data_IF_169635961006
#
_entry.id   IF_169635961006
#
_cell.length_a   1.000
_cell.length_b   1.000
_cell.length_c   1.000
_cell.angle_alpha   90.00
_cell.angle_beta   90.00
_cell.angle_gamma   90.00
#
_symmetry.space_group_name_H-M   'P 1'
#
loop_
_entity.id
_entity.type
_entity.pdbx_description
1 polymer ?
#
# COMPACT_ATOMS: atom_id res chain seq x y z
N UNK A 1 14.35 -14.67 -5.22
CA UNK A 1 13.29 -14.71 -5.82
C UNK A 1 12.71 -15.69 -7.18
N UNK A 2 12.05 -16.65 -7.35
CA UNK A 2 11.48 -16.93 -8.87
C UNK A 2 11.34 -15.91 -10.11
N UNK A 3 11.57 -16.16 -11.39
CA UNK A 3 11.34 -15.31 -12.15
C UNK A 3 10.23 -14.48 -12.24
N UNK A 4 9.25 -15.45 -12.16
CA UNK A 4 7.61 -14.95 -12.14
C UNK A 4 6.76 -14.30 -11.16
N UNK A 5 7.66 -14.12 -10.03
CA UNK A 5 7.46 -13.90 -8.65
C UNK A 5 6.77 -12.38 -8.67
N UNK A 6 6.91 -11.56 -9.59
CA UNK A 6 5.58 -10.41 -9.97
C UNK A 6 4.74 -10.89 -10.90
N UNK A 7 4.46 -11.56 -11.72
CA UNK A 7 4.05 -12.05 -12.83
C UNK A 7 2.85 -12.70 -12.58
N UNK A 8 1.88 -12.78 -13.40
CA UNK A 8 0.20 -13.67 -12.83
C UNK A 8 -0.83 -13.17 -13.55
N UNK A 9 -1.99 -14.02 -13.30
CA UNK A 9 -3.51 -13.53 -13.84
C UNK A 9 -3.74 -12.31 -12.00
N UNK A 10 -4.21 -11.43 -13.06
CA UNK A 10 -4.88 -10.33 -12.03
C UNK A 10 -5.72 -9.54 -11.61
N UNK A 11 -5.90 -9.12 -10.78
CA UNK A 11 -7.11 -7.92 -10.15
C UNK A 11 -6.56 -7.02 -9.93
N UNK A 12 -7.12 -5.54 -10.41
CA UNK A 12 -7.43 -4.27 -10.06
C UNK A 12 -8.98 -4.01 -9.38
N UNK A 13 -8.54 -4.03 -7.70
CA UNK A 13 -9.10 -3.45 -6.62
C UNK A 13 -9.67 -1.62 -6.68
N UNK A 14 -10.33 -1.28 -6.82
CA UNK A 14 -10.87 -0.09 -6.34
C UNK A 14 -11.22 0.33 -5.09
N UNK A 15 -10.14 0.92 -4.49
CA UNK A 15 -10.18 1.68 -2.95
C UNK A 15 -10.49 2.68 -2.78
N UNK A 16 -10.61 3.86 -3.99
CA UNK A 16 -10.50 4.92 -4.32
C UNK A 16 -10.75 5.89 -2.86
N UNK A 17 -9.52 6.63 -2.86
CA UNK A 17 -8.65 6.43 -0.83
C UNK A 17 -9.07 8.31 -1.00
N UNK A 18 -9.43 8.44 0.30
CA UNK A 18 -9.51 10.16 0.43
C UNK A 18 -7.77 10.12 0.72
N UNK A 19 -7.62 11.63 0.93
CA UNK A 19 -6.34 11.86 1.92
C UNK A 19 -6.14 11.48 2.82
N UNK A 20 -4.82 10.75 3.21
CA UNK A 20 -4.35 10.01 4.53
C UNK A 20 -5.44 8.67 5.03
N UNK A 21 -5.79 8.17 4.00
CA UNK A 21 -6.41 6.73 4.72
C UNK A 21 -5.99 5.88 5.02
N UNK A 22 -5.84 5.06 6.09
CA UNK A 22 -5.03 4.08 6.68
C UNK A 22 -6.12 3.32 6.27
N UNK A 23 -6.03 2.45 5.22
CA UNK A 23 -6.81 0.90 3.83
C UNK A 23 -6.10 -0.39 5.29
N UNK A 24 -7.42 -0.85 5.47
CA UNK A 24 -7.62 -1.87 6.27
C UNK A 24 -8.18 -2.66 5.66
N UNK A 25 -8.53 -4.04 6.50
CA UNK A 25 -8.71 -5.14 6.07
C UNK A 25 -10.20 -5.26 5.34
N UNK A 26 -11.19 -4.66 5.77
CA UNK A 26 -12.43 -3.99 5.95
C UNK A 26 -12.39 -2.94 4.81
N UNK A 27 -11.74 -2.35 4.06
CA UNK A 27 -11.32 -1.85 2.68
C UNK A 27 -11.27 -2.66 1.77
N UNK A 28 -10.42 -3.45 1.91
CA UNK A 28 -10.49 -4.63 0.89
C UNK A 28 -11.50 -5.47 1.00
N UNK A 29 -11.90 -6.13 1.98
CA UNK A 29 -13.31 -6.68 1.67
C UNK A 29 -14.53 -5.80 1.02
N UNK A 30 -13.93 -4.50 0.92
CA UNK A 30 -15.51 -3.90 0.75
C UNK A 30 -14.90 -3.64 -0.92
N UNK A 31 -13.93 -3.70 -1.26
CA UNK A 31 -13.50 -3.17 -2.67
C UNK A 31 -13.43 -5.06 -3.10
N UNK A 32 -13.41 -5.84 -2.92
CA UNK A 32 -13.79 -7.45 -3.19
C UNK A 32 -14.99 -7.50 -3.41
N UNK A 33 -15.93 -7.26 -2.62
CA UNK A 33 -17.31 -7.39 -3.20
C UNK A 33 -17.96 -6.27 -4.09
N UNK A 34 -17.54 -5.13 -4.23
CA UNK A 34 -17.03 -4.11 -5.21
C UNK A 34 -17.07 -4.76 -6.92
N UNK A 35 -15.76 -5.53 -6.65
CA UNK A 35 -15.42 -6.27 -8.45
C UNK A 35 -15.74 -7.77 -7.72
N UNK A 36 -17.02 -8.09 -7.47
CA UNK A 36 -17.75 -9.26 -7.38
C UNK A 36 -16.28 -10.66 -7.33
N UNK A 37 -15.72 -10.28 -6.43
CA UNK A 37 -14.16 -10.77 -6.48
C UNK A 37 -14.42 -11.78 -4.80
N UNK A 38 -13.82 -13.52 -4.93
CA UNK A 38 -13.41 -14.00 -3.89
C UNK A 38 -12.07 -13.81 -3.56
N UNK A 39 -11.97 -13.02 -2.08
CA UNK A 39 -10.50 -12.70 -2.43
C UNK A 39 -9.68 -14.25 -1.94
N UNK A 40 -10.20 -15.45 -1.43
CA UNK A 40 -9.35 -16.39 -1.59
C UNK A 40 -8.62 -16.86 -3.39
N UNK A 41 -9.08 -16.16 -3.95
CA UNK A 41 -8.87 -16.35 -5.25
C UNK A 41 -7.06 -16.19 -5.53
N UNK A 42 -7.17 -15.52 -4.53
CA UNK A 42 -5.44 -15.11 -4.55
C UNK A 42 -4.44 -15.61 -4.15
N UNK A 43 -5.11 -16.92 -3.51
CA UNK A 43 -3.72 -18.01 -3.17
C UNK A 43 -3.50 -18.70 -4.48
N UNK A 44 -4.28 -18.78 -5.74
CA UNK A 44 -4.04 -19.49 -6.80
C UNK A 44 -3.00 -18.84 -7.44
N UNK A 45 -2.02 -17.86 -7.10
CA UNK A 45 -1.29 -16.89 -7.74
C UNK A 45 -1.35 -16.12 -8.30
N UNK A 46 -2.06 -15.33 -7.56
CA UNK A 46 -2.50 -13.93 -8.83
C UNK A 46 -2.26 -12.88 -8.39
N UNK A 47 -1.93 -11.82 -9.00
CA UNK A 47 -1.21 -10.46 -8.82
C UNK A 47 -2.67 -9.41 -8.02
N UNK A 48 -2.31 -8.91 -6.59
CA UNK A 48 -3.43 -8.12 -5.81
C UNK A 48 -3.29 -6.63 -6.29
N UNK A 49 -3.78 -5.94 -7.11
CA UNK A 49 -3.78 -4.47 -7.62
C UNK A 49 -4.65 -3.97 -7.00
N UNK A 50 -4.25 -2.72 -6.58
CA UNK A 50 -4.16 -1.86 -5.52
C UNK A 50 -4.67 -0.40 -6.27
N UNK A 51 -6.10 0.17 -6.64
CA UNK A 51 -5.71 1.33 -7.18
C UNK A 51 -6.84 2.07 -6.11
N UNK A 52 -5.80 3.20 -5.56
CA UNK A 52 -5.91 3.86 -4.48
C UNK A 52 -6.37 5.35 -5.22
N UNK A 53 -5.78 5.79 -6.12
CA UNK A 53 -6.51 6.95 -6.65
C UNK A 53 -5.02 7.95 -6.64
N UNK A 54 -4.02 7.83 -5.76
CA UNK A 54 -2.98 8.21 -5.55
C UNK A 54 -1.88 8.02 -6.49
N UNK A 55 -2.04 7.31 -8.23
CA UNK A 55 -1.49 7.50 -9.25
C UNK A 55 -2.01 8.62 -10.08
N UNK A 56 -3.01 9.57 -9.88
CA UNK A 56 -3.43 10.40 -10.12
C UNK A 56 -2.41 11.46 -10.07
N UNK A 57 -1.98 11.67 -8.75
CA UNK A 57 -1.56 12.74 -7.87
C UNK A 57 0.15 12.68 -7.71
N UNK A 58 0.22 11.50 -9.00
CA UNK A 58 2.10 11.50 -9.14
C UNK A 58 3.09 12.95 -9.48
N UNK A 59 3.69 12.84 -8.32
CA UNK A 59 4.58 14.63 -8.90
C UNK A 59 5.12 14.38 -7.26
N UNK A 60 6.42 15.53 -7.14
CA UNK A 60 7.55 15.55 -6.21
C UNK A 60 6.66 16.31 -4.83
N UNK A 61 5.25 15.91 -5.05
CA UNK A 61 4.49 17.10 -4.66
C UNK A 61 4.29 16.39 -2.79
N UNK A 62 3.81 17.22 -1.84
CA UNK A 62 3.15 16.82 -0.54
C UNK A 62 1.92 15.81 -0.72
N UNK A 63 1.10 16.32 -1.95
CA UNK A 63 0.17 15.63 -2.28
C UNK A 63 0.57 13.49 -2.01
N UNK A 64 1.26 13.52 -2.97
CA UNK A 64 1.60 12.21 -3.50
C UNK A 64 2.66 11.79 -2.37
N UNK A 65 2.86 12.24 -1.69
CA UNK A 65 4.39 11.72 -0.16
C UNK A 65 3.49 11.82 0.89
N UNK A 66 3.51 12.83 1.65
CA UNK A 66 3.16 13.44 2.75
C UNK A 66 1.56 12.89 3.30
N UNK A 67 0.71 13.14 1.97
CA UNK A 67 -0.68 13.04 2.36
C UNK A 67 -1.43 11.98 1.37
N UNK A 68 -0.59 11.09 0.99
CA UNK A 68 -1.06 9.96 0.59
C UNK A 68 -1.65 9.17 1.59
N UNK A 69 -2.87 8.02 0.98
CA UNK A 69 -3.38 6.81 1.62
C UNK A 69 -2.43 6.15 1.49
N UNK A 70 -2.58 4.74 2.31
CA UNK A 70 -2.13 3.58 1.86
C UNK A 70 -2.21 2.37 3.27
N UNK A 71 -1.32 1.24 3.34
CA UNK A 71 -1.95 0.38 4.26
C UNK A 71 -1.23 0.50 5.30
N UNK A 72 -1.76 -0.57 6.07
CA UNK A 72 -1.41 -0.74 7.94
C UNK A 72 -1.42 -1.68 8.15
N UNK A 73 -1.27 -2.33 9.60
CA UNK A 73 -1.56 -3.12 10.79
C UNK A 73 -2.38 -4.18 9.80
N UNK A 74 -3.47 -4.61 9.95
CA UNK A 74 -5.03 -4.95 9.05
C UNK A 74 -4.99 -5.33 8.03
N UNK A 75 -4.30 -3.84 6.65
CA UNK A 75 -4.36 -4.73 5.55
C UNK A 75 -3.20 -5.59 5.38
N UNK A 76 -1.94 -5.65 6.24
CA UNK A 76 -1.10 -6.89 5.83
C UNK A 76 -1.62 -7.66 6.12
N UNK A 77 -1.69 -7.99 8.01
CA UNK A 77 -2.89 -9.40 8.28
C UNK A 77 -3.28 -9.92 6.77
N UNK A 78 -4.42 -8.59 6.59
CA UNK A 78 -5.14 -9.30 5.38
C UNK A 78 -4.43 -10.14 4.06
N UNK A 79 -3.56 -9.18 3.54
CA UNK A 79 -3.00 -9.42 2.41
C UNK A 79 -2.15 -10.87 3.01
N UNK A 80 -1.40 -11.08 4.00
CA UNK A 80 -1.04 -12.53 4.43
C UNK A 80 -1.46 -13.38 4.52
N UNK A 81 -2.77 -13.39 5.34
CA UNK A 81 -4.12 -14.05 5.16
C UNK A 81 -4.37 -14.93 3.75
N UNK A 82 -4.71 -14.01 3.00
CA UNK A 82 -5.54 -14.30 1.50
C UNK A 82 -4.15 -14.54 0.35
N UNK A 83 -2.47 -14.44 1.21
CA UNK A 83 -1.25 -14.51 0.13
C UNK A 83 -1.20 -14.33 -1.36
N UNK A 84 -2.00 -13.80 -1.92
CA UNK A 84 -1.56 -12.88 -3.41
C UNK A 84 0.46 -13.19 -3.81
N UNK A 85 0.16 -13.61 -5.11
CA UNK A 85 1.53 -13.86 -5.37
C UNK A 85 2.36 -12.49 -5.07
N UNK A 86 1.95 -11.51 -5.57
CA UNK A 86 2.39 -10.18 -5.67
C UNK A 86 1.43 -8.80 -5.06
N UNK A 87 1.62 -7.68 -4.60
CA UNK A 87 1.27 -6.92 -4.15
C UNK A 87 1.39 -5.65 -5.35
N UNK A 88 0.55 -4.96 -5.76
CA UNK A 88 0.93 -3.89 -6.87
C UNK A 88 0.13 -2.48 -6.00
N UNK A 89 0.78 -1.72 -6.02
CA UNK A 89 -0.27 -0.41 -5.83
C UNK A 89 0.46 1.14 -6.07
N UNK A 90 -0.76 1.59 -5.85
CA UNK A 90 -0.42 3.07 -6.77
C UNK A 90 0.38 4.24 -5.28
N UNK A 91 0.33 3.76 -4.44
CA UNK A 91 0.53 4.97 -3.05
C UNK A 91 2.17 4.96 -3.39
N UNK A 92 3.04 5.93 -3.10
CA UNK A 92 4.64 5.98 -3.18
C UNK A 92 5.12 4.76 -2.27
N UNK A 93 4.56 4.07 -1.17
CA UNK A 93 4.94 3.09 -0.73
C UNK A 93 3.68 2.00 -0.20
N UNK A 94 4.06 0.97 0.52
CA UNK A 94 3.50 -0.07 0.63
C UNK A 94 2.23 0.26 1.73
N UNK A 95 3.18 1.17 2.63
CA UNK A 95 2.63 1.41 3.93
C UNK A 95 2.29 2.98 4.00
N UNK A 96 1.00 3.70 4.52
CA UNK A 96 0.80 4.75 5.19
C UNK A 96 1.88 5.76 5.48
N UNK A 97 2.03 6.69 4.95
CA UNK A 97 3.19 7.41 5.03
C UNK A 97 3.62 7.95 6.78
N UNK A 98 2.49 7.72 7.52
CA UNK A 98 2.75 7.94 9.03
C UNK A 98 3.61 6.51 9.74
N UNK A 99 3.42 5.46 9.02
CA UNK A 99 3.90 4.36 9.41
C UNK A 99 5.50 4.07 8.94
N UNK A 100 5.64 4.95 7.69
CA UNK A 100 7.12 5.12 7.57
C UNK A 100 8.14 6.89 8.41
N UNK A 101 9.14 6.60 7.58
CA UNK A 101 10.10 7.87 8.27
C UNK A 101 9.64 8.94 8.33
N UNK A 102 8.86 9.26 7.39
CA UNK A 102 7.75 10.55 7.08
C UNK A 102 7.32 10.95 8.26
N UNK A 103 7.01 9.94 9.26
CA UNK A 103 6.24 9.82 10.24
C UNK A 103 7.00 9.92 12.32
N UNK A 104 6.57 9.40 12.79
CA UNK A 104 7.46 9.31 13.97
C UNK A 104 8.01 7.85 14.02
N UNK A 105 7.58 7.21 13.14
CA UNK A 105 8.24 5.48 13.20
C UNK A 105 9.49 4.91 12.53
N UNK A 106 9.88 3.91 12.73
CA UNK A 106 11.64 3.15 12.55
C UNK A 106 12.87 3.98 12.85
N UNK A 107 13.92 4.51 12.23
CA UNK A 107 15.11 4.56 12.90
C UNK A 107 15.02 5.69 12.44
N UNK A 108 14.88 6.13 11.61
CA UNK A 108 14.74 7.68 11.26
C UNK A 108 13.71 8.87 11.80
N UNK A 109 12.41 8.72 11.85
CA UNK A 109 11.40 9.50 12.78
C UNK A 109 11.79 10.75 12.16
N UNK A 110 11.63 11.00 11.05
CA UNK A 110 11.86 12.29 9.99
C UNK A 110 10.46 13.79 10.47
N UNK A 111 9.74 12.95 11.42
CA UNK A 111 8.36 13.83 11.21
C UNK A 111 8.03 15.04 10.68
N UNK A 112 7.80 14.73 9.16
CA UNK A 112 7.56 15.89 8.17
C UNK A 112 7.09 17.11 7.93
N UNK A 113 7.58 18.38 8.05
CA UNK A 113 6.66 19.40 7.87
C UNK A 113 5.38 19.63 6.64
N UNK A 114 3.67 19.65 6.89
CA UNK A 114 3.06 19.77 6.42
C UNK A 114 3.04 21.02 5.87
N UNK A 115 1.83 21.03 5.72
CA UNK A 115 1.08 22.13 4.59
C UNK A 115 0.84 23.60 5.94
N UNK A 116 0.49 23.39 6.74
CA UNK A 116 0.16 24.56 7.91
C UNK A 116 1.57 25.08 8.68
N UNK A 117 2.46 23.93 8.03
CA UNK A 117 4.22 24.22 8.46
C UNK A 117 3.90 23.47 9.90
N UNK A 118 3.17 22.90 10.62
CA UNK A 118 3.30 21.69 11.49
C UNK A 118 3.68 20.33 10.69
N UNK A 119 4.09 19.75 12.02
CA UNK A 119 4.52 18.24 11.54
C UNK A 119 3.40 17.39 11.01
N UNK A 120 3.65 16.64 10.14
CA UNK A 120 2.73 15.52 9.43
C UNK A 120 1.13 15.20 10.88
N UNK A 121 2.33 14.45 11.66
CA UNK A 121 1.79 13.78 12.12
C UNK A 121 0.75 14.84 13.65
N UNK A 122 0.89 15.73 13.74
CA UNK A 122 0.12 16.94 14.63
C UNK A 122 -1.36 17.16 13.85
N UNK A 123 -0.80 17.71 12.35
CA UNK A 123 -1.87 17.79 11.09
C UNK A 123 -3.12 16.65 10.92
N UNK A 124 -2.10 15.66 11.48
CA UNK A 124 -3.51 14.40 11.31
C UNK A 124 -4.38 14.36 12.42
N UNK A 125 -3.34 14.76 13.89
CA UNK A 125 -4.31 14.36 14.81
C UNK A 125 -4.87 15.54 15.03
N UNK A 126 -4.71 16.76 14.29
CA UNK A 126 -6.04 18.09 14.46
C UNK A 126 -7.23 17.44 13.82
N UNK A 127 -6.63 16.52 12.43
CA UNK A 127 -8.16 16.44 11.57
C UNK A 127 -8.55 15.04 12.09
N UNK A 128 -8.27 13.99 12.45
CA UNK A 128 -8.59 12.71 12.83
C UNK A 128 -8.80 12.13 14.72
N UNK A 129 -7.83 13.04 15.27
CA UNK A 129 -8.05 13.05 16.62
C UNK A 129 -6.86 12.00 17.06
N UNK A 130 -6.12 12.07 18.18
CA UNK A 130 -5.42 11.15 18.57
C UNK A 130 -5.66 9.55 18.85
N UNK A 131 -6.70 9.18 18.76
CA UNK A 131 -6.96 7.71 18.62
C UNK A 131 -6.67 7.08 17.06
N UNK A 132 -7.74 7.90 16.11
CA UNK A 132 -6.70 7.76 14.76
C UNK A 132 -5.52 7.54 14.61
N UNK A 133 -4.60 8.55 15.21
CA UNK A 133 -3.03 8.70 15.45
C UNK A 133 -2.21 7.65 16.33
N UNK A 134 -2.90 6.74 16.80
CA UNK A 134 -2.51 6.08 17.92
C UNK A 134 -1.83 4.78 17.03
N UNK A 135 -2.73 4.49 15.93
CA UNK A 135 -2.39 3.01 15.25
C UNK A 135 -1.00 3.59 14.59
N UNK A 136 -0.64 4.42 14.21
CA UNK A 136 0.67 4.86 13.70
C UNK A 136 1.64 4.67 14.69
N UNK A 137 1.79 5.21 15.72
CA UNK A 137 2.67 5.22 17.07
C UNK A 137 2.48 4.21 17.95
N UNK A 138 3.54 3.51 18.53
CA UNK A 138 3.53 2.37 19.43
C UNK A 138 3.18 3.33 20.95
N UNK A 139 3.56 4.45 21.48
CA UNK A 139 3.95 4.98 22.42
C UNK A 139 2.09 5.44 23.02
N UNK A 140 1.94 6.11 21.75
CA UNK A 140 0.18 6.73 21.17
C UNK A 140 -0.51 5.51 21.86
N UNK A 141 -0.40 4.51 20.95
CA UNK A 141 -1.56 3.40 20.94
C UNK A 141 -1.86 2.87 22.55
N UNK A 142 -0.18 2.43 23.26
CA UNK A 142 -0.20 1.94 24.30
C UNK A 142 -0.78 3.03 25.73
N UNK A 143 -0.85 4.42 25.53
CA UNK A 143 -1.67 5.29 26.66
C UNK A 143 -2.73 5.52 25.73
N UNK A 144 -3.58 5.50 24.95
CA UNK A 144 -5.00 5.50 24.31
C UNK A 144 -5.27 3.96 24.48
N UNK A 145 -4.95 2.84 24.11
CA UNK A 145 -5.65 1.84 24.62
C UNK A 145 -5.29 0.74 25.35
N UNK A 146 -4.23 1.26 25.96
CA UNK A 146 -3.41 -0.06 26.94
C UNK A 146 -2.57 -1.17 26.20
N UNK A 147 -0.81 -1.19 26.77
CA UNK A 147 0.05 -2.29 26.42
C UNK A 147 -0.96 -3.64 26.28
N UNK A 148 -1.42 -4.28 27.30
CA UNK A 148 -2.51 -5.34 26.73
C UNK A 148 -3.12 -5.47 24.59
N UNK A 149 -3.62 -4.59 25.05
CA UNK A 149 -4.23 -4.13 23.23
C UNK A 149 -3.06 -4.19 22.16
N UNK A 150 -2.29 -3.29 22.95
CA UNK A 150 -0.95 -3.31 21.86
C UNK A 150 -0.32 -4.04 21.72
N UNK A 151 0.16 -5.14 22.39
CA UNK A 151 0.21 -6.84 21.89
C UNK A 151 -0.32 -7.72 21.84
N UNK A 152 -1.30 -7.64 21.90
CA UNK A 152 -2.70 -7.95 20.85
C UNK A 152 -2.77 -7.72 19.54
N UNK A 153 -2.66 -6.86 18.68
CA UNK A 153 -2.51 -6.40 17.76
C UNK A 153 -0.94 -6.35 17.14
N UNK A 154 0.19 -5.68 17.94
CA UNK A 154 1.15 -6.04 17.51
C UNK A 154 2.40 -7.37 17.98
N UNK A 155 1.67 -7.45 18.60
CA UNK A 155 2.57 -8.61 19.82
C UNK A 155 3.23 -10.01 18.76
N UNK A 156 2.84 -9.96 17.80
CA UNK A 156 3.63 -10.97 16.94
C UNK A 156 5.00 -10.40 16.04
N UNK A 157 5.13 -9.30 15.48
CA UNK A 157 6.03 -8.48 15.23
C UNK A 157 7.09 -7.69 16.23
N UNK A 158 6.45 -7.68 17.24
CA UNK A 158 7.58 -7.57 18.66
C UNK A 158 8.18 -8.58 18.85
N UNK A 159 8.25 -9.67 19.08
CA UNK A 159 8.20 -10.67 19.66
C UNK A 159 9.21 -11.49 18.81
N UNK A 160 9.10 -10.71 17.31
CA UNK A 160 10.77 -11.43 16.40
C UNK A 160 11.47 -10.20 16.34
N UNK A 161 11.24 -8.81 17.24
CA UNK A 161 12.22 -7.92 17.46
C UNK A 161 11.93 -7.05 16.54
N UNK A 162 10.83 -6.80 15.59
CA UNK A 162 10.40 -5.59 14.75
C UNK A 162 9.46 -4.71 15.83
N UNK A 163 9.54 -3.62 15.58
CA UNK A 163 8.71 -2.25 15.47
C UNK A 163 7.49 -2.52 15.01
N UNK A 164 6.31 -2.93 15.66
CA UNK A 164 5.24 -3.10 15.33
C UNK A 164 4.43 -2.22 14.39
N UNK A 165 4.63 -0.69 14.84
CA UNK A 165 3.87 0.49 14.30
C UNK A 165 4.47 0.75 13.09
N UNK A 166 6.04 0.18 12.97
CA UNK A 166 6.99 0.77 11.83
C UNK A 166 7.07 -0.26 10.66
N UNK A 167 6.19 0.13 9.38
CA UNK A 167 5.92 -0.66 7.93
C UNK A 167 5.53 -1.77 8.31
N UNK A 168 4.23 -1.96 8.60
CA UNK A 168 3.54 -2.93 9.65
C UNK A 168 3.34 -3.76 8.10
N UNK A 169 2.67 -3.41 7.11
CA UNK A 169 2.03 -4.46 6.34
C UNK A 169 3.35 -4.50 4.97
N UNK A 170 4.58 -3.71 5.06
CA UNK A 170 5.81 -4.73 4.45
C UNK A 170 6.60 -5.96 4.96
N UNK A 171 6.30 -5.83 6.82
CA UNK A 171 6.36 -6.31 7.45
C UNK A 171 5.62 -7.86 7.18
N UNK A 172 4.00 -8.07 7.03
CA UNK A 172 3.76 -8.90 6.63
C UNK A 172 3.41 -9.30 5.68
N UNK A 173 3.84 -8.81 4.77
CA UNK A 173 4.46 -9.24 3.04
C UNK A 173 5.55 -9.91 3.07
N UNK A 174 6.49 -9.05 2.85
CA UNK A 174 7.91 -9.59 3.05
C UNK A 174 8.19 -10.84 3.88
N UNK A 175 7.58 -10.54 4.89
CA UNK A 175 7.76 -12.12 6.23
C UNK A 175 7.33 -13.04 5.71
N UNK A 176 5.91 -13.23 5.00
CA UNK A 176 5.59 -14.31 3.94
C UNK A 176 6.07 -14.49 2.71
N UNK A 177 7.18 -14.02 2.40
CA UNK A 177 7.60 -13.99 0.94
C UNK A 177 6.69 -13.32 0.24
N UNK A 178 5.79 -12.53 0.38
CA UNK A 178 4.85 -11.56 -0.86
C UNK A 178 5.67 -10.70 -1.08
N UNK A 179 6.13 -10.13 -2.58
CA UNK A 179 6.66 -9.61 -2.73
C UNK A 179 5.46 -7.93 -3.10
N UNK A 180 6.32 -6.97 -3.25
CA UNK A 180 5.45 -5.69 -3.17
C UNK A 180 5.81 -4.80 -5.19
N UNK A 181 5.11 -3.93 -5.33
CA UNK A 181 5.13 -2.85 -6.13
C UNK A 181 4.19 -1.74 -5.90
N UNK A 182 5.32 -0.54 -5.70
CA UNK A 182 5.28 0.50 -5.31
C UNK A 182 5.22 1.29 -6.29
N UNK A 183 4.46 2.86 -6.51
CA UNK A 183 4.49 3.73 -7.43
C UNK A 183 3.50 3.54 -8.61
N UNK A 184 2.72 2.19 -8.76
CA UNK A 184 2.07 1.56 -9.84
C UNK A 184 1.73 2.93 -10.69
N UNK A 185 1.81 2.97 -11.51
CA UNK A 185 1.15 3.90 -12.75
C UNK A 185 0.76 3.80 -13.63
N UNK A 186 1.07 4.82 -14.93
CA UNK A 186 0.03 4.39 -16.08
C UNK A 186 -1.54 4.50 -16.06
N UNK A 187 -2.24 3.91 -17.13
CA UNK A 187 -3.12 3.61 -17.54
C UNK A 187 -4.85 2.97 -16.57
N UNK A 188 -4.09 2.87 -15.17
CA UNK A 188 -4.48 2.00 -13.96
C UNK A 188 -6.53 2.51 -14.18
N UNK A 189 -7.02 3.39 -14.42
CA UNK A 189 -8.07 3.82 -14.80
C UNK A 189 -9.13 2.82 -15.37
N UNK A 190 -7.84 2.39 -16.63
CA UNK A 190 -8.10 1.40 -18.15
C UNK A 190 -8.83 0.10 -17.38
N UNK A 191 -8.20 -0.61 -16.38
CA UNK A 191 -7.92 -1.85 -16.07
C UNK A 191 -8.43 -1.79 -14.28
N UNK A 192 -9.10 -1.14 -14.10
CA UNK A 192 -9.48 -1.24 -12.51
C UNK A 192 -10.89 -1.72 -12.52
N UNK A 193 -11.24 -2.64 -11.56
CA UNK A 193 -12.20 -3.41 -11.28
C UNK A 193 -12.24 -4.85 -12.34
N UNK A 194 -11.51 -4.82 -13.31
CA UNK A 194 -11.20 -5.60 -14.39
C UNK A 194 -9.80 -6.84 -13.83
N UNK A 195 -9.97 -7.84 -14.31
CA UNK A 195 -8.75 -8.96 -14.34
C UNK A 195 -8.38 -9.00 -15.54
N UNK A 196 -6.93 -9.72 -15.78
CA UNK A 196 -5.79 -9.33 -17.01
C UNK A 196 -4.60 -9.99 -16.62
N UNK A 197 -3.65 -10.26 -17.51
CA UNK A 197 -2.48 -11.17 -16.95
C UNK A 197 -1.42 -9.28 -16.84
N UNK A 198 -0.41 -9.51 -15.51
CA UNK A 198 0.31 -8.50 -15.00
C UNK A 198 1.87 -9.30 -15.17
N UNK A 199 2.39 -8.30 -15.72
CA UNK A 199 3.70 -8.34 -16.38
C UNK A 199 4.81 -7.54 -15.52
N UNK A 200 5.96 -8.05 -14.55
CA UNK A 200 6.63 -7.40 -14.14
C UNK A 200 7.80 -7.83 -14.13
N UNK A 201 8.88 -7.28 -14.36
CA UNK A 201 10.49 -7.92 -14.58
C UNK A 201 11.66 -7.38 -13.95
N UNK A 202 11.70 -7.54 -12.45
CA UNK A 202 12.89 -6.76 -11.78
C UNK A 202 13.85 -6.77 -12.11
N UNK A 203 15.03 -5.84 -12.61
CA UNK A 203 16.62 -6.21 -12.64
C UNK A 203 16.80 -6.98 -11.45
N UNK A 204 18.17 -8.16 -12.41
CA UNK A 204 18.42 -9.05 -11.51
C UNK A 204 19.74 -8.54 -10.81
N UNK A 205 20.26 -8.00 -10.00
CA UNK A 205 21.34 -7.65 -9.56
C UNK A 205 21.88 -8.30 -8.11
N UNK A 206 22.90 -8.63 -7.80
CA UNK A 206 23.65 -9.03 -6.84
C UNK A 206 23.12 -8.14 -5.35
N UNK A 207 22.51 -9.45 -4.76
CA UNK A 207 21.46 -8.79 -3.12
C UNK A 207 21.06 -7.30 -3.27
N UNK A 208 20.31 -7.40 -4.37
CA UNK A 208 19.53 -6.48 -4.43
C UNK A 208 18.22 -6.75 -3.66
N UNK A 209 17.62 -5.81 -3.06
CA UNK A 209 16.55 -5.57 -2.04
C UNK A 209 15.58 -5.13 -3.19
N UNK A 210 15.63 -3.82 -4.02
CA UNK A 210 14.40 -3.59 -4.74
C UNK A 210 15.05 -3.13 -6.22
N UNK A 211 14.24 -2.83 -7.47
CA UNK A 211 14.52 -1.98 -8.44
C UNK A 211 13.04 -1.75 -8.95
N UNK A 212 13.84 -0.67 -9.95
CA UNK A 212 12.72 -0.37 -10.70
C UNK A 212 12.48 -1.18 -12.12
N UNK A 213 11.15 -0.93 -12.19
CA UNK A 213 10.26 -1.87 -13.22
C UNK A 213 9.54 -1.35 -14.09
N UNK A 214 8.84 -2.10 -15.33
CA UNK A 214 7.92 -1.79 -16.34
C UNK A 214 7.10 -2.23 -16.02
N UNK A 215 6.08 -2.49 -15.69
CA UNK A 215 4.42 -3.14 -14.76
C UNK A 215 3.74 -2.98 -16.53
N UNK A 216 3.54 -4.28 -16.85
CA UNK A 216 2.86 -4.30 -18.22
C UNK A 216 1.50 -4.96 -17.70
N UNK A 217 0.19 -4.63 -18.19
CA UNK A 217 -1.05 -5.35 -17.91
C UNK A 217 -1.32 -5.65 -19.44
N UNK A 218 -1.86 -7.16 -19.56
CA UNK A 218 -2.23 -7.61 -20.98
C UNK A 218 -3.32 -7.97 -20.69
N UNK A 219 -4.30 -7.30 -21.52
CA UNK A 219 -5.71 -7.23 -21.66
C UNK A 219 -6.57 -7.10 -22.93
N UNK A 220 -8.01 -7.98 -23.50
CA UNK A 220 -8.28 -7.37 -24.46
C UNK A 220 -8.57 -5.89 -24.44
N UNK A 221 -8.54 -4.94 -25.80
CA UNK A 221 -9.18 -4.32 -25.76
C UNK A 221 -10.76 -4.24 -25.55
N UNK A 222 -11.34 -5.12 -25.80
CA UNK A 222 -12.92 -4.52 -25.60
C UNK A 222 -13.42 -5.08 -23.86
N UNK A 223 -12.43 -5.29 -23.41
CA UNK A 223 -12.61 -5.35 -21.97
C UNK A 223 -11.68 -4.14 -21.58
N UNK A 224 -11.39 -3.25 -21.91
CA UNK A 224 -10.88 -1.75 -21.10
C UNK A 224 -11.89 -0.98 -21.10
N UNK A 225 -11.83 -0.02 -19.42
CA UNK A 225 -12.70 0.52 -19.06
C UNK A 225 -12.70 2.52 -20.48
N UNK A 226 -14.03 2.48 -20.62
CA UNK A 226 -13.84 3.01 -21.58
C UNK A 226 -13.62 5.14 -20.91
N UNK A 227 -12.53 5.19 -20.53
CA UNK A 227 -11.61 6.43 -20.22
C UNK A 227 -10.65 6.99 -21.13
N UNK A 228 -10.27 8.20 -20.69
CA UNK A 228 -9.15 8.38 -21.77
C UNK A 228 -7.58 8.03 -21.15
N UNK A 229 -6.60 8.07 -21.82
CA UNK A 229 -5.27 7.88 -21.91
C UNK A 229 -4.89 8.65 -20.55
N UNK A 230 -3.98 8.38 -19.73
CA UNK A 230 -3.84 8.82 -18.67
C UNK A 230 -2.62 10.13 -19.26
N UNK A 231 -2.93 11.20 -18.61
CA UNK A 231 -1.71 12.65 -18.70
C UNK A 231 -1.09 12.93 -18.08
N UNK A 232 0.50 12.72 -18.19
CA UNK A 232 1.16 13.15 -17.40
C UNK A 232 1.07 15.11 -17.39
N UNK A 233 1.45 15.10 -16.20
CA UNK A 233 1.29 16.94 -15.91
C UNK A 233 3.03 17.08 -16.19
N UNK A 234 3.69 16.32 -15.69
CA UNK A 234 5.31 16.24 -15.78
C UNK A 234 5.75 14.89 -15.82
N UNK A 235 6.88 15.10 -15.96
CA UNK A 235 7.70 14.23 -17.08
C UNK A 235 8.19 14.44 -18.64
N UNK A 236 9.36 13.48 -19.34
CA UNK A 236 9.89 13.81 -20.65
C UNK A 236 8.79 12.85 -21.10
N UNK A 237 8.38 13.47 -22.26
CA UNK A 237 7.18 12.63 -23.26
C UNK A 237 8.40 11.83 -24.67
#
# INVERSE_FOLDING_TARGET
>A
LPVDAYCGPAICLDLDCEPWQLVTDKDLDEACEKANFDPNELRNGMVLVLRTGMHLKYDDSKDYYHYSAGTGLKAGKWIAKYHPKCVAMDCQALDHPLHTAMGKNGPTQMNLPGRTGRPITQEYIDKYGIEAYAWFEREVFIQVYGMERYMEEYGELEAIGEWGTWEPCHKYMMGNGIVGVENLGGDLEKVVGKRFQFWCFPLRWYMGDGTMVRCVAEIDEDDLNPVPDRVYKYGVI
#
